data_IF_106273857455
#
_entry.id   IF_106273857455
#
_cell.length_a   1.000
_cell.length_b   1.000
_cell.length_c   1.000
_cell.angle_alpha   90.00
_cell.angle_beta   90.00
_cell.angle_gamma   90.00
#
_symmetry.space_group_name_H-M   'P 1'
#
loop_
_entity.id
_entity.type
_entity.pdbx_description
1 polymer ?
#
# COMPACT_ATOMS: atom_id res chain seq x y z
N UNK A 1 -1.82 0.99 -15.30
CA UNK A 1 -1.60 1.78 -13.81
C UNK A 1 -0.17 2.07 -14.03
N UNK A 2 0.11 3.21 -13.57
CA UNK A 2 1.13 4.10 -13.58
C UNK A 2 1.90 3.75 -12.31
N UNK A 3 3.20 3.30 -12.89
CA UNK A 3 4.57 3.26 -11.35
C UNK A 3 4.86 4.62 -11.34
N UNK A 4 4.98 5.04 -10.21
CA UNK A 4 4.83 6.25 -9.83
C UNK A 4 6.96 6.37 -9.16
N UNK A 5 7.69 6.74 -9.32
CA UNK A 5 8.77 6.79 -9.40
C UNK A 5 9.17 7.74 -7.46
N UNK A 6 9.93 6.90 -6.64
CA UNK A 6 10.11 7.71 -5.63
C UNK A 6 11.61 7.44 -5.22
N UNK A 7 11.89 8.25 -4.77
CA UNK A 7 13.70 8.87 -4.60
C UNK A 7 13.57 9.22 -2.97
N UNK A 8 14.23 8.19 -2.18
CA UNK A 8 14.23 8.04 -0.91
C UNK A 8 16.00 8.73 -0.75
N UNK A 9 15.95 9.74 0.43
CA UNK A 9 17.94 9.80 0.60
C UNK A 9 17.66 9.37 1.93
N UNK A 10 18.84 8.32 1.81
CA UNK A 10 18.98 7.45 3.13
C UNK A 10 20.87 8.05 3.62
N UNK A 11 21.22 7.61 4.86
CA UNK A 11 22.40 7.52 5.01
C UNK A 11 23.14 6.50 4.81
N UNK A 12 24.20 6.41 4.55
CA UNK A 12 25.16 5.66 3.56
C UNK A 12 25.76 4.68 4.31
N UNK A 13 25.33 4.38 5.56
CA UNK A 13 25.50 2.88 6.26
C UNK A 13 24.18 2.33 6.03
N UNK A 14 22.90 3.26 6.31
CA UNK A 14 21.59 2.16 5.89
C UNK A 14 21.76 1.45 4.88
N UNK A 15 21.98 2.21 3.71
CA UNK A 15 22.44 1.93 2.25
C UNK A 15 23.12 0.57 2.15
N UNK A 16 24.20 0.70 2.78
CA UNK A 16 25.53 -0.67 3.03
C UNK A 16 24.86 -1.66 3.16
N UNK A 17 24.08 -1.47 4.72
CA UNK A 17 23.46 -2.71 5.19
C UNK A 17 22.84 -3.66 4.52
N UNK A 18 21.79 -2.68 3.96
CA UNK A 18 20.92 -2.64 3.45
C UNK A 18 21.02 -4.09 1.86
N UNK A 19 22.05 -3.24 1.16
CA UNK A 19 22.41 -4.07 -0.02
C UNK A 19 23.42 -5.46 0.32
N UNK A 20 24.02 -5.09 1.35
CA UNK A 20 24.39 -6.30 1.71
C UNK A 20 23.37 -7.35 2.34
N UNK A 21 22.15 -6.98 2.94
CA UNK A 21 21.96 -8.32 3.52
C UNK A 21 20.55 -8.59 2.03
N UNK A 22 20.23 -7.48 0.83
CA UNK A 22 19.63 -7.78 -0.41
C UNK A 22 20.49 -8.67 -1.05
N UNK A 23 21.74 -8.63 -1.16
CA UNK A 23 22.72 -10.11 -1.65
C UNK A 23 22.51 -10.58 -1.03
N UNK A 24 23.02 -11.11 0.00
CA UNK A 24 22.89 -12.13 1.11
C UNK A 24 21.52 -13.17 0.17
N UNK A 25 20.32 -12.35 0.92
CA UNK A 25 19.52 -12.95 -0.19
C UNK A 25 19.20 -13.50 -1.33
N UNK A 26 20.00 -12.85 -2.19
CA UNK A 26 20.22 -12.49 -3.44
C UNK A 26 18.69 -12.47 -4.36
N UNK A 27 18.39 -11.37 -3.52
CA UNK A 27 17.17 -10.62 -4.10
C UNK A 27 17.52 -9.17 -4.22
N UNK A 28 16.67 -8.82 -5.26
CA UNK A 28 16.63 -7.51 -5.70
C UNK A 28 16.46 -6.28 -5.03
N UNK A 29 17.39 -5.34 -4.38
CA UNK A 29 16.71 -4.46 -3.98
C UNK A 29 15.20 -3.53 -3.59
N UNK A 30 14.84 -3.22 -4.91
CA UNK A 30 13.22 -3.14 -5.32
C UNK A 30 12.32 -3.69 -5.17
N UNK A 31 12.69 -5.41 -5.21
CA UNK A 31 11.38 -6.50 -4.75
C UNK A 31 11.29 -6.58 -3.30
N UNK A 32 12.60 -5.96 -2.57
CA UNK A 32 11.76 -6.30 -1.07
C UNK A 32 11.80 -4.84 -0.58
N UNK A 33 12.35 -3.81 -1.05
CA UNK A 33 11.55 -2.80 -1.11
C UNK A 33 9.94 -2.75 -0.94
N UNK A 34 9.46 -3.34 -2.13
CA UNK A 34 8.45 -2.97 -2.56
C UNK A 34 6.98 -3.68 -1.71
N UNK A 35 7.64 -5.06 -1.57
CA UNK A 35 7.57 -6.08 -0.47
C UNK A 35 6.88 -5.46 0.93
N UNK A 36 8.17 -4.90 1.35
CA UNK A 36 8.12 -3.71 2.60
C UNK A 36 7.10 -2.41 2.72
N UNK A 37 6.87 -2.21 1.67
CA UNK A 37 6.07 -1.19 1.68
C UNK A 37 5.00 -1.31 1.71
N UNK A 38 4.50 -2.87 0.78
CA UNK A 38 3.03 -3.51 0.82
C UNK A 38 2.92 -4.03 2.32
N UNK A 39 3.96 -4.37 2.80
CA UNK A 39 3.43 -5.22 4.61
C UNK A 39 3.45 -4.35 5.38
N UNK A 40 4.47 -3.17 5.20
CA UNK A 40 4.09 -1.76 5.83
C UNK A 40 3.05 -0.96 5.68
N UNK A 41 2.31 -0.50 4.46
CA UNK A 41 1.08 -0.55 4.12
C UNK A 41 -0.23 -1.15 4.95
N UNK A 42 -0.09 -2.47 4.40
CA UNK A 42 -1.11 -3.20 5.17
C UNK A 42 -1.33 -4.00 6.48
N UNK A 43 -0.16 -3.46 7.36
CA UNK A 43 -0.28 -3.73 8.44
C UNK A 43 -0.95 -2.19 9.02
N UNK A 44 -0.51 -1.11 8.97
CA UNK A 44 -0.94 0.20 9.31
C UNK A 44 -2.14 1.00 8.51
N UNK A 45 -3.03 0.49 7.36
CA UNK A 45 -4.11 0.66 6.69
C UNK A 45 -5.45 -0.15 7.51
N UNK A 46 -4.63 -1.61 8.37
CA UNK A 46 -5.67 -2.58 8.93
C UNK A 46 -5.73 -1.24 10.18
N UNK A 47 -5.05 -0.12 10.89
CA UNK A 47 -5.69 0.79 12.23
C UNK A 47 -6.57 1.20 11.02
N UNK A 48 -7.06 1.27 10.42
CA UNK A 48 -8.49 2.11 9.52
C UNK A 48 -9.51 1.05 9.20
N UNK A 49 -9.87 0.21 10.31
CA UNK A 49 -10.56 -0.82 10.24
C UNK A 49 -11.94 -0.61 9.16
N UNK A 50 -11.60 -1.03 7.85
CA UNK A 50 -12.97 -0.63 6.58
C UNK A 50 -13.89 -1.17 7.60
N UNK A 51 -14.66 -0.07 7.54
CA UNK A 51 -16.25 -0.45 8.08
C UNK A 51 -16.81 -1.63 7.58
N UNK A 52 -16.81 -2.69 8.44
CA UNK A 52 -17.30 -3.95 8.69
C UNK A 52 -19.04 -3.81 7.81
N UNK A 53 -19.15 -2.52 8.84
CA UNK A 53 -20.85 -2.08 8.10
C UNK A 53 -21.40 -1.05 7.29
N UNK A 54 -19.94 -0.94 6.36
CA UNK A 54 -20.37 0.07 5.26
C UNK A 54 -21.64 -0.59 4.71
N UNK A 55 -22.71 0.81 5.13
CA UNK A 55 -24.28 0.25 4.32
C UNK A 55 -24.32 -0.05 3.56
N UNK A 56 -25.30 -0.84 2.88
CA UNK A 56 -24.79 -1.19 0.99
C UNK A 56 -25.91 0.50 1.00
N UNK A 57 -25.33 0.81 -0.27
CA UNK A 57 -26.35 2.08 -0.64
C UNK A 57 -27.68 1.48 -1.18
N UNK A 58 -28.46 1.93 -0.05
CA UNK A 58 -30.17 2.27 -0.27
C UNK A 58 -30.05 2.62 -1.71
N UNK A 59 -31.05 1.44 -2.65
CA UNK A 59 -31.38 1.58 -4.13
C UNK A 59 -32.15 3.05 -4.36
N UNK A 60 -32.04 3.72 -4.57
CA UNK A 60 -32.67 4.80 -5.36
C UNK A 60 -34.04 4.94 -5.34
N UNK A 61 -35.07 5.04 -4.99
CA UNK A 61 -36.62 5.04 -4.40
C UNK A 61 -37.21 5.64 -6.16
N UNK A 62 -37.41 5.11 -6.60
CA UNK A 62 -38.13 5.16 -8.31
C UNK A 62 -39.28 6.24 -7.86
N UNK A 63 -38.36 7.01 -8.60
CA UNK A 63 -39.82 8.53 -8.87
C UNK A 63 -40.61 7.77 -10.01
N UNK A 64 -41.93 8.30 -9.30
CA UNK A 64 -43.20 8.12 -9.85
C UNK A 64 -44.01 9.14 -9.33
N UNK A 65 -43.31 10.06 -10.35
CA UNK A 65 -44.36 11.26 -10.62
C UNK A 65 -45.84 10.54 -10.75
N UNK A 66 -47.06 11.80 -9.77
CA UNK A 66 -48.44 12.17 -10.10
C UNK A 66 -48.30 13.30 -9.12
N UNK A 67 -49.44 14.32 -9.78
CA UNK A 67 -50.53 14.09 -10.88
C UNK A 67 -50.48 15.76 -11.17
#
# INVERSE_FOLDING_TARGET
MKDAAIRIRVERELREAFAEACQSENRQASDVLREFMRTFADQHQDGRQASLFATPPLKQGRRRNNA
#
